data_IF_704643642597
#
_entry.id   IF_704643642597
#
_cell.length_a   1.000
_cell.length_b   1.000
_cell.length_c   1.000
_cell.angle_alpha   90.00
_cell.angle_beta   90.00
_cell.angle_gamma   90.00
#
_symmetry.space_group_name_H-M   'P 1'
#
loop_
_entity.id
_entity.type
_entity.pdbx_description
1 polymer ?
#
# COMPACT_ATOMS: atom_id res chain seq x y z
N UNK A 1 -9.98 40.36 3.35
CA UNK A 1 -11.02 39.68 3.56
C UNK A 1 -9.90 38.11 3.19
N UNK A 2 -9.70 37.80 4.88
CA UNK A 2 -8.83 36.58 4.46
C UNK A 2 -9.57 34.90 4.12
N UNK A 3 -9.17 34.49 2.99
CA UNK A 3 -9.95 33.32 2.57
C UNK A 3 -9.78 32.47 3.10
N UNK A 4 -9.94 31.55 4.17
CA UNK A 4 -10.02 30.16 4.58
C UNK A 4 -9.96 29.35 3.40
N UNK A 5 -9.36 28.74 3.07
CA UNK A 5 -9.17 27.31 2.30
C UNK A 5 -10.20 26.59 3.23
N UNK A 6 -11.99 25.98 2.55
CA UNK A 6 -12.46 24.76 3.34
C UNK A 6 -11.84 23.31 2.47
N UNK A 7 -12.04 22.54 3.74
CA UNK A 7 -11.71 21.19 3.47
C UNK A 7 -13.29 20.22 3.96
N UNK A 8 -13.49 19.00 3.07
CA UNK A 8 -14.35 18.34 3.34
C UNK A 8 -13.49 17.27 4.17
N UNK A 9 -13.33 16.26 4.77
CA UNK A 9 -12.91 15.40 5.22
C UNK A 9 -13.00 14.47 6.26
N UNK A 10 -12.34 13.36 6.13
CA UNK A 10 -13.06 12.33 7.02
C UNK A 10 -11.92 12.12 8.58
N UNK A 11 -12.68 12.69 9.36
CA UNK A 11 -11.67 12.93 10.73
C UNK A 11 -11.83 11.76 12.02
N UNK A 12 -10.99 11.29 12.55
CA UNK A 12 -11.08 10.43 13.43
C UNK A 12 -11.01 10.74 15.05
N UNK A 13 -12.04 10.51 15.73
CA UNK A 13 -12.40 11.77 16.82
C UNK A 13 -11.94 10.32 18.17
N UNK A 14 -12.09 9.13 18.28
CA UNK A 14 -11.62 8.03 19.16
C UNK A 14 -11.80 6.54 18.18
N UNK A 15 -11.87 5.96 19.36
CA UNK A 15 -12.00 3.93 18.64
C UNK A 15 -13.42 4.07 17.65
N UNK A 16 -13.52 3.96 16.91
CA UNK A 16 -14.94 3.65 15.73
C UNK A 16 -14.93 4.61 15.84
N UNK A 17 -14.52 6.34 16.20
CA UNK A 17 -15.25 7.46 15.73
C UNK A 17 -15.27 8.20 14.44
N UNK A 18 -15.32 7.71 13.32
CA UNK A 18 -15.09 8.24 12.15
C UNK A 18 -16.38 9.54 11.80
N UNK A 19 -16.03 10.65 11.41
CA UNK A 19 -16.99 11.71 11.38
C UNK A 19 -16.81 12.77 10.04
N UNK A 20 -17.53 12.44 9.00
CA UNK A 20 -17.33 13.10 7.53
C UNK A 20 -17.89 14.76 8.18
N UNK A 21 -17.03 15.99 7.90
CA UNK A 21 -16.98 17.13 8.35
C UNK A 21 -16.42 18.34 7.26
N UNK A 22 -17.35 19.18 7.21
CA UNK A 22 -16.93 20.69 6.40
C UNK A 22 -15.79 21.50 7.21
N UNK A 23 -14.95 21.87 7.26
CA UNK A 23 -14.34 23.11 8.08
C UNK A 23 -13.08 23.85 7.45
N UNK A 24 -12.85 25.04 7.86
CA UNK A 24 -11.78 25.94 7.48
C UNK A 24 -10.23 25.32 7.96
N UNK A 25 -9.56 25.30 6.76
CA UNK A 25 -8.11 25.00 7.51
C UNK A 25 -7.42 25.84 7.90
N UNK A 26 -6.17 25.83 9.02
CA UNK A 26 -5.55 26.80 9.32
C UNK A 26 -4.62 27.65 7.88
N UNK A 27 -4.27 28.68 8.38
CA UNK A 27 -3.58 29.58 7.17
C UNK A 27 -1.65 29.04 6.94
N UNK A 28 -1.66 28.86 6.41
CA UNK A 28 -0.53 27.97 5.38
C UNK A 28 0.32 28.49 5.95
N UNK A 29 1.42 28.31 6.72
CA UNK A 29 2.94 29.32 6.82
C UNK A 29 3.77 29.31 5.98
N UNK A 30 5.27 30.00 6.13
CA UNK A 30 5.79 30.39 5.38
C UNK A 30 6.81 28.51 4.65
N UNK A 31 6.60 27.51 5.33
CA UNK A 31 7.12 26.21 5.55
C UNK A 31 6.38 25.15 5.23
N UNK A 32 5.05 25.45 4.99
CA UNK A 32 3.29 24.42 4.98
C UNK A 32 3.62 24.44 3.34
N UNK A 33 2.40 23.47 2.96
CA UNK A 33 2.44 23.45 1.63
C UNK A 33 0.96 22.91 1.70
N UNK A 34 -0.07 24.24 1.03
CA UNK A 34 -0.89 23.49 0.79
C UNK A 34 -1.52 22.71 -0.57
N UNK A 35 -2.27 22.11 -0.69
CA UNK A 35 -2.61 21.05 -1.51
C UNK A 35 -4.03 20.39 -1.42
N UNK A 36 -4.55 19.87 -3.02
CA UNK A 36 -5.68 19.21 -3.09
C UNK A 36 -4.87 17.26 -2.39
N UNK A 37 -6.24 16.82 -2.18
CA UNK A 37 -6.29 15.36 -2.89
C UNK A 37 -7.09 14.97 -3.72
N UNK A 38 -6.31 14.51 -4.73
CA UNK A 38 -8.16 13.84 -5.60
C UNK A 38 -8.09 12.44 -5.01
N UNK A 39 -7.50 11.56 -4.88
CA UNK A 39 -7.62 10.38 -4.73
C UNK A 39 -6.51 9.88 -2.96
N UNK A 40 -7.25 8.87 -2.67
CA UNK A 40 -6.49 7.99 -1.67
C UNK A 40 -6.98 6.64 -1.81
N UNK A 41 -6.48 5.69 -1.68
CA UNK A 41 -6.63 4.02 -1.14
C UNK A 41 -6.62 3.79 0.33
N UNK A 42 -7.90 2.81 0.03
CA UNK A 42 -8.04 2.65 1.46
C UNK A 42 -7.21 1.32 2.10
N UNK A 43 -6.27 1.36 3.16
CA UNK A 43 -5.87 0.02 4.16
C UNK A 43 -5.79 -0.31 5.20
N UNK A 44 -5.80 -1.68 5.34
CA UNK A 44 -6.34 -2.15 7.08
C UNK A 44 -5.60 -1.69 7.81
N UNK A 45 -4.15 -0.56 8.08
CA UNK A 45 -3.63 0.04 8.60
C UNK A 45 -4.71 1.29 9.00
N UNK A 46 -5.45 1.79 8.34
CA UNK A 46 -6.27 2.74 8.29
C UNK A 46 -7.89 1.89 9.35
N UNK A 47 -8.26 1.01 8.96
CA UNK A 47 -9.03 0.47 9.90
C UNK A 47 -8.32 -0.23 11.16
N UNK A 48 -7.29 -0.72 11.09
CA UNK A 48 -6.53 -0.52 12.42
C UNK A 48 -6.40 0.72 13.08
N UNK A 49 -5.79 1.42 12.73
CA UNK A 49 -6.00 3.21 13.13
C UNK A 49 -7.43 3.53 14.38
N UNK A 50 -8.58 3.12 12.94
CA UNK A 50 -9.97 3.63 13.18
C UNK A 50 -10.66 2.76 14.63
N UNK A 51 -10.12 1.14 14.27
CA UNK A 51 -10.59 0.36 15.35
C UNK A 51 -9.72 0.39 16.82
N UNK A 52 -8.79 1.03 16.83
CA UNK A 52 -8.27 1.32 17.69
C UNK A 52 -8.70 2.81 18.84
N UNK A 53 -8.31 3.54 17.92
CA UNK A 53 -8.64 5.15 18.12
C UNK A 53 -7.03 5.52 19.17
N UNK A 54 -7.68 6.36 19.94
CA UNK A 54 -6.49 6.73 20.81
C UNK A 54 -5.03 5.99 21.47
N UNK A 55 -5.64 4.30 21.45
CA UNK A 55 -4.55 3.20 21.48
C UNK A 55 -3.78 3.09 20.79
N UNK A 56 -3.99 3.36 19.32
CA UNK A 56 -2.78 3.02 18.13
C UNK A 56 -1.73 3.92 18.79
N UNK A 57 -0.91 3.16 18.79
CA UNK A 57 0.62 3.95 18.75
C UNK A 57 0.92 5.55 17.66
N UNK A 58 0.26 5.75 16.84
CA UNK A 58 0.46 6.96 15.96
C UNK A 58 -0.54 7.91 16.27
N UNK A 59 -1.53 7.46 16.61
CA UNK A 59 -3.01 8.55 17.08
C UNK A 59 -1.86 9.19 18.69
N UNK A 60 -2.39 10.72 18.52
CA UNK A 60 -2.54 11.48 19.59
C UNK A 60 -3.39 11.07 20.87
N UNK A 61 -3.10 10.93 21.73
CA UNK A 61 -3.61 10.77 23.10
C UNK A 61 -5.18 11.60 22.84
N UNK A 62 -4.72 12.90 22.51
CA UNK A 62 -6.11 14.04 22.55
C UNK A 62 -7.13 14.10 20.94
N UNK A 63 -6.25 13.60 20.53
CA UNK A 63 -7.52 12.89 19.03
C UNK A 63 -9.39 13.46 19.65
N UNK A 64 -9.78 13.21 20.33
CA UNK A 64 -11.05 13.40 20.98
C UNK A 64 -11.46 15.17 20.72
N UNK A 65 -10.52 15.43 21.27
CA UNK A 65 -10.40 17.19 21.39
C UNK A 65 -9.57 17.95 20.19
N UNK A 66 -8.78 17.31 19.07
CA UNK A 66 -7.90 17.46 18.34
C UNK A 66 -8.09 16.61 17.13
N UNK A 67 -9.60 16.49 16.67
CA UNK A 67 -9.74 15.12 15.52
C UNK A 67 -8.22 15.01 14.15
N UNK A 68 -7.70 14.00 14.11
CA UNK A 68 -6.86 14.31 12.93
C UNK A 68 -7.78 13.73 11.48
N UNK A 69 -7.06 13.82 10.43
CA UNK A 69 -7.44 13.43 9.09
C UNK A 69 -6.76 11.55 8.85
N UNK A 70 -7.84 10.98 8.28
CA UNK A 70 -6.94 9.69 8.20
C UNK A 70 -7.01 9.62 6.86
N UNK A 71 -6.10 8.25 6.75
CA UNK A 71 -5.39 7.65 5.07
C UNK A 71 -4.42 8.46 4.74
N UNK A 72 -3.62 7.26 4.27
CA UNK A 72 -1.94 7.91 4.22
C UNK A 72 -1.31 7.33 2.55
N UNK A 73 -2.11 6.96 1.72
CA UNK A 73 -1.97 7.19 0.40
C UNK A 73 -2.47 7.71 -0.65
N UNK A 74 -1.93 8.73 -0.67
CA UNK A 74 -2.90 9.67 -1.55
C UNK A 74 -1.84 10.71 -2.53
N UNK A 75 -2.88 11.19 -3.09
CA UNK A 75 -2.10 11.91 -4.50
C UNK A 75 -3.35 13.03 -4.81
N UNK A 76 -2.57 14.57 -5.58
CA UNK A 76 -3.01 15.37 -5.22
C UNK A 76 -2.45 16.52 -6.16
N UNK A 77 -2.64 17.80 -5.93
CA UNK A 77 -1.94 18.79 -6.83
C UNK A 77 -1.73 20.15 -5.61
N UNK A 78 -0.61 20.58 -5.48
CA UNK A 78 0.23 21.58 -4.98
C UNK A 78 -1.06 22.79 -5.81
N UNK A 79 -0.99 23.52 -4.63
CA UNK A 79 -2.39 24.74 -4.65
C UNK A 79 -1.04 26.15 -4.60
N UNK A 80 -0.27 25.87 -3.32
CA UNK A 80 0.12 26.50 -2.90
C UNK A 80 1.92 26.25 -1.98
N UNK A 81 2.98 27.27 -2.43
CA UNK A 81 3.80 26.48 -1.51
C UNK A 81 4.54 27.81 -0.71
N UNK A 82 4.79 27.20 0.32
CA UNK A 82 5.67 28.71 1.84
C UNK A 82 6.88 28.84 0.55
N UNK A 83 7.02 30.15 1.40
CA UNK A 83 8.59 30.69 0.93
C UNK A 83 9.59 29.83 1.39
N UNK A 84 9.94 28.71 2.30
CA UNK A 84 11.06 28.06 2.47
C UNK A 84 11.17 27.07 1.09
N UNK A 85 10.00 26.24 0.66
CA UNK A 85 9.89 24.92 0.13
C UNK A 85 9.87 25.54 -1.39
N UNK A 86 9.77 26.50 -2.18
CA UNK A 86 9.58 27.10 -3.37
C UNK A 86 10.62 27.18 -4.35
N UNK A 87 12.41 26.23 -3.66
CA UNK A 87 13.23 26.24 -4.42
C UNK A 87 13.10 24.79 -4.90
N UNK A 88 12.08 23.87 -4.16
CA UNK A 88 11.54 22.90 -4.59
C UNK A 88 10.38 22.04 -5.08
N UNK A 89 9.16 22.87 -4.77
CA UNK A 89 8.12 22.84 -5.35
C UNK A 89 7.33 24.10 -6.05
N UNK A 90 6.10 23.92 -7.14
CA UNK A 90 5.26 24.78 -7.56
C UNK A 90 4.42 24.34 -7.27
N UNK A 91 3.48 25.19 -7.55
CA UNK A 91 1.83 24.72 -8.09
C UNK A 91 1.20 24.60 -9.07
N UNK A 92 0.63 23.62 -9.09
CA UNK A 92 0.27 22.78 -10.27
C UNK A 92 0.86 21.58 -10.34
N UNK A 93 1.95 21.40 -9.34
CA UNK A 93 3.07 19.94 -9.56
C UNK A 93 1.96 19.32 -8.61
N UNK A 94 1.49 18.24 -9.40
CA UNK A 94 1.44 16.76 -8.66
C UNK A 94 2.16 15.99 -7.51
N UNK A 95 1.49 15.48 -6.66
CA UNK A 95 2.33 15.18 -5.42
C UNK A 95 1.85 13.61 -4.66
N UNK A 96 3.07 12.75 -4.48
CA UNK A 96 2.93 11.67 -3.92
C UNK A 96 3.07 11.89 -2.29
N UNK A 97 2.80 10.92 -0.99
CA UNK A 97 3.28 11.58 0.15
C UNK A 97 4.10 9.91 0.63
N UNK A 98 5.36 9.75 1.46
CA UNK A 98 5.87 8.84 1.60
C UNK A 98 5.04 8.92 3.37
N UNK A 99 4.24 8.57 3.86
CA UNK A 99 3.47 8.54 5.79
C UNK A 99 4.60 8.45 6.00
N UNK A 100 5.54 7.76 6.53
CA UNK A 100 6.46 7.01 7.80
C UNK A 100 7.76 8.00 7.75
N UNK A 101 7.47 9.11 8.03
CA UNK A 101 8.34 10.55 8.24
C UNK A 101 9.75 9.92 9.07
N UNK A 102 9.37 8.97 9.66
CA UNK A 102 11.13 8.31 10.60
C UNK A 102 11.25 9.69 11.77
N UNK A 103 10.63 10.60 12.01
CA UNK A 103 10.86 11.57 12.85
C UNK A 103 11.36 11.03 14.10
N UNK A 104 12.53 11.61 15.06
CA UNK A 104 13.27 11.38 16.13
C UNK A 104 12.37 11.14 17.57
N UNK A 105 12.26 10.59 18.23
CA UNK A 105 11.32 10.41 19.30
C UNK A 105 9.98 10.62 19.21
N UNK A 106 9.35 10.67 17.93
CA UNK A 106 8.01 10.84 17.43
C UNK A 106 7.76 9.81 16.63
N UNK A 107 6.11 9.04 16.37
CA UNK A 107 5.87 8.09 15.60
C UNK A 107 5.06 8.82 14.41
N UNK A 108 4.87 10.55 14.83
CA UNK A 108 4.28 11.20 13.89
C UNK A 108 3.91 10.54 12.13
N UNK A 109 2.74 10.84 11.20
CA UNK A 109 2.81 10.18 10.05
C UNK A 109 1.52 10.79 9.50
N UNK A 110 1.74 11.71 8.37
CA UNK A 110 0.50 11.69 7.66
C UNK A 110 -0.77 10.82 7.84
N UNK A 111 -1.82 11.43 7.79
CA UNK A 111 -2.69 9.91 7.78
C UNK A 111 -3.14 9.63 9.30
N UNK A 112 -2.17 9.62 10.17
CA UNK A 112 -2.17 9.08 11.50
C UNK A 112 -2.11 10.19 12.64
N UNK A 113 -1.57 11.29 12.48
CA UNK A 113 -1.12 11.87 13.60
C UNK A 113 -1.56 13.70 13.71
N UNK A 114 -1.68 13.85 11.97
CA UNK A 114 -1.62 15.02 11.78
C UNK A 114 -3.37 15.80 11.58
N UNK A 115 -4.05 17.08 11.99
CA UNK A 115 -5.17 17.40 12.13
C UNK A 115 -5.72 18.00 10.92
N UNK A 116 -4.09 18.47 9.88
CA UNK A 116 -4.92 19.32 8.91
C UNK A 116 -4.20 18.04 7.22
N UNK A 117 -3.48 17.28 7.72
CA UNK A 117 -2.65 16.51 6.36
C UNK A 117 -3.46 14.84 6.84
N UNK A 118 -3.96 14.13 5.46
CA UNK A 118 -4.55 13.02 5.55
C UNK A 118 -4.69 12.87 4.22
N UNK A 119 -5.10 11.31 3.31
CA UNK A 119 -5.46 11.58 2.41
C UNK A 119 -7.23 11.27 2.01
N UNK A 120 -7.82 10.92 2.90
CA UNK A 120 -9.34 11.49 3.27
C UNK A 120 -10.04 12.76 3.97
N UNK A 121 -9.60 13.97 2.32
CA UNK A 121 -9.84 15.26 2.46
C UNK A 121 -10.02 15.33 1.43
N UNK A 122 -10.58 16.39 0.90
CA UNK A 122 -10.44 17.48 -0.22
C UNK A 122 -9.26 18.02 -0.39
N UNK A 123 -9.02 18.96 0.71
CA UNK A 123 -7.78 20.13 0.92
C UNK A 123 -6.93 19.44 2.12
N UNK A 124 -5.87 20.14 1.89
CA UNK A 124 -4.82 19.74 2.70
C UNK A 124 -3.42 20.70 3.14
N UNK A 125 -3.15 21.01 4.25
CA UNK A 125 -2.42 21.55 4.74
C UNK A 125 -0.83 20.36 5.30
N UNK A 126 -0.01 20.35 4.53
CA UNK A 126 1.30 19.36 4.74
C UNK A 126 2.79 20.33 5.20
N UNK A 127 2.50 20.17 6.40
CA UNK A 127 3.33 20.10 7.28
C UNK A 127 4.75 19.86 6.77
N UNK A 128 5.39 21.16 7.42
CA UNK A 128 7.10 21.10 7.39
C UNK A 128 8.52 20.19 7.35
N UNK A 129 7.84 19.24 8.74
CA UNK A 129 8.39 17.83 8.70
C UNK A 129 8.21 16.52 7.76
N UNK A 130 7.69 16.64 6.67
CA UNK A 130 6.72 15.73 5.63
C UNK A 130 7.91 16.53 4.67
N UNK A 131 8.80 17.47 4.27
CA UNK A 131 9.10 18.37 3.45
C UNK A 131 10.78 18.09 3.70
N UNK A 132 10.87 18.09 5.76
CA UNK A 132 12.18 18.11 5.91
C UNK A 132 13.01 16.41 6.25
N UNK A 133 11.56 15.70 6.12
CA UNK A 133 12.06 14.37 5.66
C UNK A 133 12.32 13.86 4.27
N UNK A 134 12.33 14.78 3.64
CA UNK A 134 11.93 14.55 1.81
C UNK A 134 11.04 13.64 1.47
N UNK A 135 9.85 13.05 2.36
CA UNK A 135 8.50 12.88 2.17
C UNK A 135 7.73 13.49 1.14
N UNK A 136 7.71 14.38 0.69
CA UNK A 136 7.02 14.83 0.01
C UNK A 136 7.19 15.05 -1.39
N UNK A 137 7.20 13.88 -2.53
CA UNK A 137 7.85 13.46 -3.85
C UNK A 137 6.97 14.38 -5.34
N UNK A 138 7.27 14.91 -5.94
CA UNK A 138 6.54 15.41 -7.49
C UNK A 138 6.43 13.21 -7.76
N UNK A 139 5.07 13.98 -8.35
CA UNK A 139 4.23 12.91 -9.47
C UNK A 139 4.36 13.43 -10.70
N UNK A 140 5.05 12.27 -11.78
CA UNK A 140 4.94 12.68 -13.35
C UNK A 140 3.97 11.52 -14.03
N UNK A 141 3.30 10.77 -13.30
CA UNK A 141 2.34 10.05 -13.25
C UNK A 141 1.10 10.37 -14.32
N UNK A 142 0.13 9.78 -14.91
CA UNK A 142 -0.47 10.49 -15.95
C UNK A 142 -2.20 10.58 -15.14
N UNK A 143 -2.05 9.67 -14.36
CA UNK A 143 -3.17 9.25 -13.27
C UNK A 143 -3.47 9.84 -11.83
N UNK A 144 -4.03 10.09 -11.14
CA UNK A 144 -3.95 9.92 -9.59
C UNK A 144 -4.02 8.36 -8.69
N UNK A 145 -5.08 7.99 -9.06
CA UNK A 145 -5.26 6.48 -8.35
C UNK A 145 -4.03 6.00 -8.70
N UNK A 146 -3.22 6.04 -9.77
CA UNK A 146 -1.88 5.34 -9.78
C UNK A 146 -0.85 5.82 -8.50
N UNK A 147 -0.83 7.24 -8.75
CA UNK A 147 -0.02 8.08 -7.42
C UNK A 147 -0.99 7.94 -6.08
N UNK A 148 -1.95 7.63 -5.56
CA UNK A 148 -2.53 6.72 -4.61
C UNK A 148 -1.73 5.16 -4.27
N UNK A 149 -1.14 4.96 -5.24
CA UNK A 149 -0.79 3.30 -5.25
C UNK A 149 0.67 2.87 -4.56
N UNK A 150 1.25 4.28 -5.58
CA UNK A 150 2.64 4.50 -5.00
C UNK A 150 3.43 3.96 -3.40
N UNK A 151 2.56 4.30 -2.52
CA UNK A 151 2.94 4.18 -0.99
C UNK A 151 2.72 2.75 -0.79
N UNK A 152 1.60 1.97 -1.33
CA UNK A 152 1.83 0.30 -1.25
C UNK A 152 2.73 -0.18 -1.84
N UNK A 153 3.06 0.26 -3.17
CA UNK A 153 4.14 -0.51 -4.08
C UNK A 153 5.45 -0.25 -2.93
N UNK A 154 5.70 0.99 -2.40
CA UNK A 154 6.86 1.52 -2.02
C UNK A 154 6.89 -0.03 -0.54
N UNK A 155 6.31 -0.26 0.28
CA UNK A 155 5.71 -1.07 1.05
C UNK A 155 6.71 -2.53 0.96
N UNK A 156 5.77 -2.56 -0.36
CA UNK A 156 6.43 -4.25 -1.20
C UNK A 156 8.22 -3.92 -1.55
N UNK A 157 8.33 -2.81 -1.86
CA UNK A 157 9.82 -2.53 -2.53
C UNK A 157 10.69 -2.68 -1.29
N UNK A 158 9.97 -2.41 0.03
CA UNK A 158 11.15 -1.96 0.61
C UNK A 158 10.92 -3.78 1.19
N UNK A 159 10.12 -4.50 1.16
CA UNK A 159 9.96 -5.64 1.94
C UNK A 159 11.15 -6.79 0.96
N UNK A 160 11.16 -6.14 -0.47
CA UNK A 160 11.84 -7.03 -1.26
C UNK A 160 13.36 -6.92 -0.85
N UNK A 161 13.46 -5.72 -0.91
CA UNK A 161 14.72 -5.24 -0.43
C UNK A 161 15.70 -5.31 0.97
N UNK A 162 14.47 -5.77 1.93
CA UNK A 162 15.38 -5.70 3.34
C UNK A 162 15.19 -7.32 2.91
N UNK A 163 14.86 -8.25 2.00
CA UNK A 163 15.82 -9.50 2.62
C UNK A 163 17.03 -9.53 2.16
N UNK A 164 17.72 -10.59 2.57
CA UNK A 164 19.13 -10.50 2.08
C UNK A 164 20.01 -12.01 2.38
N UNK A 165 21.21 -12.18 1.62
CA UNK A 165 21.81 -13.13 1.40
C UNK A 165 23.22 -13.22 2.00
N UNK A 166 23.55 -14.21 1.96
CA UNK A 166 25.62 -14.21 2.44
C UNK A 166 26.05 -14.21 1.49
N UNK A 167 27.30 -13.28 0.87
CA UNK A 167 28.42 -13.58 -0.16
C UNK A 167 29.14 -14.79 0.19
N UNK A 168 29.01 -15.43 -1.03
CA UNK A 168 29.88 -16.98 -0.84
C UNK A 168 31.52 -16.49 0.08
N UNK A 169 31.65 -17.83 0.87
CA UNK A 169 33.20 -17.39 1.61
C UNK A 169 32.88 -16.45 2.78
N UNK A 170 32.21 -15.34 3.17
CA UNK A 170 31.93 -14.03 3.56
C UNK A 170 30.91 -14.37 4.77
N UNK A 171 30.56 -13.47 5.62
CA UNK A 171 29.37 -12.55 6.48
C UNK A 171 29.19 -11.48 5.95
N UNK A 172 29.35 -11.10 4.66
CA UNK A 172 28.58 -9.90 4.19
C UNK A 172 27.61 -10.06 3.13
N UNK A 173 26.49 -9.19 3.71
CA UNK A 173 25.08 -9.43 2.91
C UNK A 173 25.03 -8.71 1.93
N UNK A 174 24.52 -9.43 0.69
CA UNK A 174 23.89 -8.97 -0.61
C UNK A 174 22.42 -9.00 -0.12
N UNK A 175 22.01 -7.48 -0.38
CA UNK A 175 21.19 -6.97 0.26
C UNK A 175 19.83 -7.69 -0.99
N UNK A 176 18.32 -7.65 -0.74
CA UNK A 176 17.62 -8.19 -1.91
C UNK A 176 17.06 -9.56 -2.02
N UNK A 177 16.00 -9.72 -2.52
CA UNK A 177 15.73 -11.13 -3.20
C UNK A 177 16.86 -11.79 -4.14
N UNK A 178 16.88 -13.34 -4.02
CA UNK A 178 18.30 -13.87 -4.65
C UNK A 178 17.50 -13.68 -6.10
N UNK A 179 18.79 -13.13 -7.12
CA UNK A 179 18.40 -12.88 -8.63
C UNK A 179 18.28 -14.85 -9.11
N UNK A 180 17.22 -14.84 -9.97
CA UNK A 180 17.10 -16.06 -10.12
C UNK A 180 16.46 -17.07 -9.46
N UNK A 181 16.29 -16.60 -8.53
CA UNK A 181 16.33 -17.44 -6.92
C UNK A 181 14.91 -18.33 -7.31
N UNK A 182 14.12 -19.05 -6.51
CA UNK A 182 12.78 -19.36 -5.96
C UNK A 182 11.93 -18.43 -5.03
N UNK A 183 11.15 -17.94 -5.47
CA UNK A 183 10.26 -17.32 -4.44
C UNK A 183 9.02 -17.76 -4.15
N UNK A 184 8.51 -17.46 -2.75
CA UNK A 184 7.56 -18.23 -2.37
C UNK A 184 6.98 -16.90 -1.36
N UNK A 185 4.94 -16.39 -1.73
CA UNK A 185 4.18 -15.93 -1.53
C UNK A 185 3.40 -16.72 -0.83
N UNK A 186 3.17 -16.61 0.52
CA UNK A 186 2.19 -17.09 1.38
C UNK A 186 0.61 -15.89 1.63
N UNK A 187 -0.47 -16.47 1.44
CA UNK A 187 -1.27 -15.52 1.68
C UNK A 187 -1.57 -14.23 0.77
N UNK A 188 -0.51 -14.81 -0.86
CA UNK A 188 -0.15 -14.15 -1.64
C UNK A 188 -1.27 -13.11 -2.54
N UNK A 189 -2.16 -13.92 -2.66
CA UNK A 189 -3.52 -12.78 -3.55
C UNK A 189 -4.58 -11.81 -3.17
N UNK A 190 -3.97 -11.23 -1.68
CA UNK A 190 -4.64 -9.85 -1.43
C UNK A 190 -3.60 -8.58 -1.84
N UNK A 191 -4.19 -7.28 -1.89
CA UNK A 191 -3.63 -6.57 -2.64
C UNK A 191 -2.23 -6.35 -2.68
N UNK A 192 -1.61 -6.27 -1.47
CA UNK A 192 -0.30 -6.31 -1.35
C UNK A 192 0.49 -7.66 -1.92
N UNK A 193 0.16 -8.63 -1.89
CA UNK A 193 0.30 -9.61 -2.93
C UNK A 193 0.50 -9.79 -4.14
N UNK A 194 -0.58 -8.67 -5.01
CA UNK A 194 -0.90 -8.70 -5.89
C UNK A 194 0.63 -7.51 -6.42
N UNK A 195 0.38 -6.57 -5.81
CA UNK A 195 2.06 -5.59 -6.01
C UNK A 195 2.84 -6.55 -5.60
N UNK A 196 3.14 -7.24 -4.54
CA UNK A 196 4.32 -8.20 -4.65
C UNK A 196 4.38 -9.01 -6.15
N UNK A 197 3.34 -9.58 -6.39
CA UNK A 197 3.39 -10.70 -7.81
C UNK A 197 4.00 -9.59 -8.98
N UNK A 198 3.41 -8.50 -9.25
CA UNK A 198 3.60 -7.50 -10.06
C UNK A 198 5.64 -7.20 -9.77
N UNK A 199 5.70 -6.42 -8.73
CA UNK A 199 7.32 -6.34 -8.47
C UNK A 199 7.83 -7.43 -8.45
N UNK A 200 7.44 -8.71 -8.14
CA UNK A 200 8.64 -9.53 -9.10
C UNK A 200 8.54 -10.23 -10.19
N UNK A 201 7.46 -9.75 -10.85
CA UNK A 201 7.92 -10.11 -12.31
C UNK A 201 8.91 -9.02 -13.29
N UNK A 202 8.06 -7.33 -12.37
CA UNK A 202 8.83 -6.42 -13.57
C UNK A 202 9.55 -5.35 -12.66
N UNK A 203 10.06 -5.50 -11.52
CA UNK A 203 10.85 -4.78 -10.66
C UNK A 203 12.77 -5.03 -11.11
N UNK A 204 13.59 -4.90 -10.53
CA UNK A 204 14.81 -4.80 -10.96
C UNK A 204 15.88 -6.38 -11.03
N UNK A 205 15.13 -7.30 -9.95
CA UNK A 205 15.25 -8.09 -9.65
C UNK A 205 14.47 -9.06 -9.99
N UNK A 206 14.29 -10.42 -10.44
CA UNK A 206 13.07 -11.25 -10.81
C UNK A 206 13.67 -13.08 -10.58
N UNK A 207 12.60 -14.00 -9.84
CA UNK A 207 12.90 -15.07 -9.17
C UNK A 207 12.53 -15.57 -10.35
N UNK A 208 13.57 -16.84 -10.58
CA UNK A 208 13.16 -18.08 -11.83
C UNK A 208 11.55 -18.57 -11.49
N UNK A 209 11.55 -19.29 -10.24
CA UNK A 209 10.34 -19.67 -9.98
C UNK A 209 9.68 -19.08 -9.17
N UNK A 210 7.89 -18.36 -9.23
CA UNK A 210 7.18 -17.75 -8.10
C UNK A 210 6.20 -18.64 -7.69
N UNK A 211 6.10 -18.77 -6.43
CA UNK A 211 5.38 -19.72 -6.13
C UNK A 211 4.28 -19.02 -4.92
N UNK A 212 2.69 -19.05 -5.69
CA UNK A 212 1.46 -18.07 -4.91
C UNK A 212 0.65 -18.96 -3.93
N UNK A 213 0.18 -18.80 -3.26
CA UNK A 213 -0.91 -19.71 -2.33
C UNK A 213 -1.42 -18.74 -1.66
N UNK A 214 -2.96 -19.16 -2.09
CA UNK A 214 -3.91 -18.27 -1.28
C UNK A 214 -4.84 -19.12 -0.67
N UNK A 215 -6.52 -19.29 0.28
CA UNK A 215 -7.46 -20.03 0.72
C UNK A 215 -8.58 -19.71 -0.51
N UNK A 216 -8.56 -18.48 -1.27
CA UNK A 216 -9.74 -17.98 -2.25
C UNK A 216 -9.65 -18.28 -3.78
N UNK A 217 -10.21 -19.16 -3.93
CA UNK A 217 -9.83 -20.14 -5.36
C UNK A 217 -10.59 -18.82 -6.24
N UNK A 218 -11.16 -17.61 -6.06
CA UNK A 218 -11.93 -16.78 -6.70
C UNK A 218 -10.62 -15.68 -7.16
N UNK A 219 -9.59 -15.90 -6.37
CA UNK A 219 -8.28 -14.49 -6.13
C UNK A 219 -7.56 -14.87 -6.69
N UNK A 220 -6.94 -16.22 -6.33
CA UNK A 220 -6.14 -17.14 -7.17
C UNK A 220 -6.47 -16.98 -8.69
N UNK A 221 -7.64 -17.32 -9.15
CA UNK A 221 -8.02 -17.25 -10.32
C UNK A 221 -7.76 -15.99 -11.15
N UNK A 222 -8.23 -15.15 -10.35
CA UNK A 222 -7.91 -13.26 -10.66
C UNK A 222 -6.60 -13.18 -11.55
N UNK A 223 -5.56 -13.51 -10.06
CA UNK A 223 -4.31 -13.37 -10.19
C UNK A 223 -3.32 -14.27 -11.24
N UNK A 224 -3.72 -15.77 -11.71
CA UNK A 224 -3.52 -16.06 -12.11
C UNK A 224 -3.64 -15.61 -13.57
N UNK A 225 -5.11 -14.71 -13.74
CA UNK A 225 -5.69 -14.13 -15.21
C UNK A 225 -4.29 -12.93 -15.51
N UNK A 226 -4.25 -12.33 -14.37
CA UNK A 226 -3.68 -11.03 -14.46
C UNK A 226 -2.12 -11.26 -14.22
N UNK A 227 -1.62 -12.16 -14.24
CA UNK A 227 -0.36 -12.51 -13.66
C UNK A 227 0.56 -13.50 -14.27
N UNK A 228 0.63 -14.29 -15.45
CA UNK A 228 0.75 -15.43 -16.16
C UNK A 228 1.86 -15.67 -16.34
N UNK A 229 2.85 -16.85 -15.99
CA UNK A 229 4.21 -16.97 -16.29
C UNK A 229 5.05 -15.93 -17.72
N UNK A 230 5.98 -15.60 -17.39
CA UNK A 230 6.77 -15.25 -18.30
C UNK A 230 8.18 -15.48 -18.69
N UNK A 231 9.17 -15.30 -19.85
CA UNK A 231 9.74 -15.80 -19.90
C UNK A 231 10.86 -15.91 -18.82
N UNK A 232 11.44 -15.35 -18.01
CA UNK A 232 12.56 -15.21 -16.83
C UNK A 232 12.06 -16.14 -15.97
N UNK A 233 10.26 -15.78 -15.24
CA UNK A 233 9.66 -16.46 -14.33
C UNK A 233 8.35 -17.51 -14.35
N UNK A 234 8.65 -18.82 -13.96
CA UNK A 234 7.51 -19.60 -14.08
C UNK A 234 6.38 -19.29 -12.90
N UNK A 235 5.56 -19.36 -12.89
CA UNK A 235 4.83 -18.62 -11.72
C UNK A 235 3.75 -20.27 -11.77
N UNK A 236 3.71 -20.61 -10.22
CA UNK A 236 2.67 -21.71 -9.72
C UNK A 236 1.04 -20.99 -8.92
N UNK A 237 -0.25 -20.83 -9.15
CA UNK A 237 -0.88 -20.61 -8.14
C UNK A 237 -1.32 -22.01 -7.43
N UNK A 238 -1.59 -21.70 -6.07
CA UNK A 238 -1.44 -22.87 -5.20
C UNK A 238 -2.89 -22.87 -4.54
N UNK A 239 -4.15 -23.38 -3.91
CA UNK A 239 -4.35 -23.56 -3.00
C UNK A 239 -4.35 -23.68 -1.72
N UNK A 240 -4.39 -23.05 -0.67
CA UNK A 240 -3.33 -23.26 0.38
C UNK A 240 -3.57 -24.57 1.01
N UNK A 241 -5.04 -25.41 0.24
CA UNK A 241 -5.54 -26.34 1.11
C UNK A 241 -4.43 -27.78 0.18
N UNK A 242 -3.77 -27.49 -0.69
CA UNK A 242 -3.22 -28.15 -2.13
C UNK A 242 -1.88 -27.68 -1.85
N UNK A 243 -1.48 -27.12 -0.91
CA UNK A 243 0.01 -26.42 -0.73
C UNK A 243 0.82 -26.99 0.31
N UNK A 244 0.83 -28.28 0.51
CA UNK A 244 1.60 -29.06 1.82
C UNK A 244 2.89 -28.89 1.73
N UNK A 245 3.63 -28.86 2.45
CA UNK A 245 5.06 -28.81 2.53
C UNK A 245 5.79 -30.14 1.16
N UNK A 246 5.17 -31.03 0.96
CA UNK A 246 5.99 -31.86 0.03
C UNK A 246 5.52 -31.19 -1.18
N UNK A 247 4.29 -30.67 -1.28
CA UNK A 247 3.56 -30.08 -2.60
C UNK A 247 5.26 -28.90 -3.06
N UNK A 248 4.92 -28.13 -1.73
CA UNK A 248 5.82 -26.64 -1.89
C UNK A 248 7.38 -27.59 -2.49
N UNK A 249 8.34 -28.06 -1.83
CA UNK A 249 9.28 -28.92 -1.77
C UNK A 249 9.41 -29.45 -2.95
N UNK A 250 8.35 -30.18 -3.85
CA UNK A 250 8.62 -30.38 -4.99
C UNK A 250 8.81 -29.64 -6.21
N UNK A 251 7.71 -28.82 -6.16
CA UNK A 251 7.87 -27.46 -7.03
C UNK A 251 9.11 -26.70 -6.83
N UNK A 252 9.45 -27.01 -5.89
CA UNK A 252 11.42 -26.22 -5.69
C UNK A 252 11.91 -27.00 -6.05
N UNK A 253 11.98 -28.24 -6.63
CA UNK A 253 12.94 -29.37 -6.91
C UNK A 253 13.81 -30.08 -5.59
N UNK A 254 13.08 -30.06 -4.50
CA UNK A 254 13.47 -30.61 -3.38
C UNK A 254 14.77 -29.67 -2.46
N UNK A 255 14.64 -28.14 -2.77
CA UNK A 255 15.84 -27.46 -2.59
C UNK A 255 15.18 -26.29 -1.34
N UNK A 256 14.12 -26.68 -1.59
CA UNK A 256 13.02 -25.02 -0.44
C UNK A 256 13.58 -23.60 -1.47
N UNK A 257 12.97 -22.82 -0.77
CA UNK A 257 12.68 -21.27 -1.67
C UNK A 257 13.98 -20.43 -0.54
N UNK A 258 14.24 -19.64 -1.54
CA UNK A 258 15.75 -18.16 -1.38
C UNK A 258 14.83 -17.47 -0.52
N UNK A 259 13.53 -16.85 -1.06
CA UNK A 259 13.09 -15.80 -0.95
C UNK A 259 11.29 -16.59 -0.01
N UNK A 260 11.04 -16.02 0.77
CA UNK A 260 9.33 -16.74 1.65
C UNK A 260 8.73 -15.11 2.08
N UNK A 261 7.75 -14.91 1.94
CA UNK A 261 6.96 -13.73 2.08
C UNK A 261 5.57 -14.16 2.79
N UNK A 262 5.71 -13.91 4.06
CA UNK A 262 4.30 -14.30 4.43
C UNK A 262 3.42 -12.87 4.96
N UNK A 263 2.48 -13.03 4.14
CA UNK A 263 1.50 -11.54 4.25
C UNK A 263 0.61 -11.98 4.91
N UNK A 264 -0.13 -13.07 5.65
CA UNK A 264 -0.74 -13.54 6.82
C UNK A 264 -0.31 -13.49 8.25
N UNK A 265 -0.82 -13.23 9.24
CA UNK A 265 -0.73 -13.23 10.52
C UNK A 265 -0.77 -14.44 10.92
N UNK A 266 -0.83 -15.69 10.45
CA UNK A 266 -0.78 -17.35 11.00
C UNK A 266 0.43 -18.06 11.17
N UNK A 267 0.20 -18.37 12.59
CA UNK A 267 1.64 -19.03 13.02
C UNK A 267 1.76 -20.62 12.47
N UNK A 268 0.84 -20.64 11.98
CA UNK A 268 1.36 -21.80 11.08
C UNK A 268 2.17 -21.89 9.57
N UNK A 269 1.61 -20.93 9.22
CA UNK A 269 2.64 -20.86 7.72
C UNK A 269 3.78 -19.77 8.21
N UNK A 270 4.01 -19.05 9.00
CA UNK A 270 4.93 -19.00 9.83
C UNK A 270 6.24 -20.44 9.81
N UNK A 271 5.48 -20.91 10.71
CA UNK A 271 5.91 -22.57 10.87
C UNK A 271 6.38 -23.02 9.89
N UNK A 272 5.54 -23.26 8.76
CA UNK A 272 5.59 -23.66 7.54
C UNK A 272 6.48 -23.32 6.64
N UNK A 273 6.73 -22.13 6.52
CA UNK A 273 7.81 -21.00 5.56
C UNK A 273 8.71 -21.18 6.38
N UNK A 274 9.14 -21.39 7.65
CA UNK A 274 10.43 -21.79 8.60
C UNK A 274 11.24 -23.33 7.75
N UNK A 275 10.34 -24.19 7.55
CA UNK A 275 10.83 -25.47 6.95
C UNK A 275 10.59 -25.61 5.63
N UNK A 276 10.68 -24.50 4.73
CA UNK A 276 10.77 -24.40 3.22
C UNK A 276 11.46 -23.51 2.79
N UNK A 277 12.63 -22.74 4.16
CA UNK A 277 13.96 -22.30 3.59
C UNK A 277 14.66 -23.39 2.76
N UNK A 278 15.15 -22.77 1.39
CA UNK A 278 16.39 -23.17 1.28
C UNK A 278 17.57 -22.72 2.36
N UNK A 279 18.95 -23.42 1.82
CA UNK A 279 20.50 -22.47 2.63
C UNK A 279 20.00 -21.31 2.06
N UNK A 280 20.50 -20.24 3.27
CA UNK A 280 21.01 -19.03 3.03
C UNK A 280 19.22 -18.42 2.34
N UNK A 281 18.39 -19.09 3.23
CA UNK A 281 16.97 -18.76 2.75
C UNK A 281 16.89 -17.23 3.53
N UNK A 282 15.79 -16.52 3.07
CA UNK A 282 15.05 -15.37 3.91
C UNK A 282 13.82 -15.25 4.01
N UNK A 283 13.26 -15.40 4.88
CA UNK A 283 12.00 -15.66 5.48
C UNK A 283 11.27 -14.13 6.08
N UNK A 284 10.45 -13.49 4.91
CA UNK A 284 10.34 -12.21 5.14
C UNK A 284 8.52 -12.61 6.24
N UNK A 285 8.21 -11.46 7.06
CA UNK A 285 7.02 -11.73 7.90
C UNK A 285 6.59 -10.11 7.70
N UNK A 286 5.48 -10.11 6.55
CA UNK A 286 5.07 -8.77 5.68
C UNK A 286 4.15 -8.65 6.78
N UNK A 287 2.75 -9.45 7.61
CA UNK A 287 2.24 -9.35 7.61
C UNK A 287 2.25 -8.52 9.06
N UNK A 288 0.92 -7.51 9.38
CA UNK A 288 1.43 -6.70 10.43
C UNK A 288 0.29 -7.35 11.32
N UNK A 289 0.23 -8.14 12.56
CA UNK A 289 -0.39 -8.95 13.21
C UNK A 289 -1.15 -7.56 14.65
N UNK A 290 -2.25 -7.70 14.72
CA UNK A 290 -2.53 -7.04 16.20
C UNK A 290 -2.17 -7.34 17.51
N UNK A 291 -1.74 -8.58 17.85
CA UNK A 291 -1.76 -9.29 18.80
C UNK A 291 0.33 -9.16 19.29
N UNK A 292 0.26 -8.22 19.98
CA UNK A 292 1.83 -7.70 20.28
C UNK A 292 2.96 -8.92 21.05
N UNK A 293 1.61 -10.05 21.35
CA UNK A 293 2.28 -11.24 21.47
C UNK A 293 2.18 -12.48 20.84
N UNK A 294 2.21 -12.08 19.29
CA UNK A 294 2.29 -13.24 17.96
C UNK A 294 3.32 -13.46 17.95
N UNK A 295 3.47 -14.75 17.97
CA UNK A 295 4.64 -15.90 17.98
C UNK A 295 4.59 -16.57 17.11
N UNK A 296 5.55 -17.61 16.79
CA UNK A 296 5.44 -18.97 15.99
C UNK A 296 6.90 -19.39 16.32
N UNK A 297 6.84 -21.09 16.47
CA UNK A 297 7.76 -21.97 16.05
C UNK A 297 9.00 -21.41 14.81
N UNK A 298 10.55 -21.35 15.31
CA UNK A 298 11.03 -21.88 14.07
C UNK A 298 11.96 -23.08 14.13
N UNK A 299 13.05 -23.58 13.41
CA UNK A 299 13.73 -23.98 13.69
C UNK A 299 15.21 -23.53 13.17
N UNK A 300 15.59 -23.27 14.99
CA UNK A 300 17.19 -23.09 15.27
C UNK A 300 18.41 -23.51 14.67
N UNK A 301 17.64 -25.36 14.20
CA UNK A 301 19.12 -25.78 13.47
C UNK A 301 18.91 -25.40 12.48
N UNK A 302 18.43 -25.18 11.58
CA UNK A 302 18.47 -24.42 9.96
C UNK A 302 19.04 -22.75 10.57
N UNK A 303 18.67 -22.35 10.93
CA UNK A 303 19.59 -20.85 10.99
C UNK A 303 20.93 -21.06 11.27
N UNK A 304 21.33 -22.32 12.00
CA UNK A 304 22.56 -22.64 12.24
C UNK A 304 23.33 -23.29 11.40
N UNK A 305 22.56 -24.23 10.75
CA UNK A 305 24.00 -25.02 9.75
C UNK A 305 23.19 -24.63 8.33
N UNK A 306 21.99 -24.47 8.08
CA UNK A 306 21.62 -23.54 6.78
C UNK A 306 21.60 -22.10 6.27
N UNK A 307 22.15 -21.39 7.58
CA UNK A 307 21.89 -20.11 7.52
C UNK A 307 20.81 -19.13 7.31
N UNK A 308 19.67 -19.42 7.53
CA UNK A 308 18.19 -19.12 7.39
C UNK A 308 18.34 -17.57 7.99
N UNK A 309 17.44 -16.69 7.32
CA UNK A 309 17.55 -15.72 7.92
C UNK A 309 16.11 -15.08 8.07
N UNK A 310 15.46 -14.43 9.00
CA UNK A 310 14.42 -13.64 9.24
C UNK A 310 14.49 -12.60 9.58
N UNK A 311 13.67 -11.57 8.32
CA UNK A 311 13.24 -10.51 8.51
C UNK A 311 11.57 -9.54 8.47
N UNK A 312 11.70 -8.56 8.77
CA UNK A 312 9.95 -7.66 8.31
C UNK A 312 10.67 -6.34 8.33
N UNK A 313 9.20 -5.83 7.80
CA UNK A 313 9.42 -4.05 7.59
C UNK A 313 8.12 -3.92 7.84
N UNK A 314 7.72 -2.58 8.17
CA UNK A 314 6.80 -1.57 8.84
C UNK A 314 6.95 -0.74 7.90
N UNK A 315 6.04 -0.89 6.34
CA UNK A 315 6.12 0.27 5.82
C UNK A 315 7.45 0.25 5.23
N UNK A 316 7.78 1.28 3.79
CA UNK A 316 8.78 1.49 2.90
C UNK A 316 9.49 2.70 3.80
N UNK A 317 10.58 3.23 2.74
CA UNK A 317 11.67 4.12 3.15
C UNK A 317 10.99 5.14 1.72
N UNK A 318 11.39 6.83 1.94
CA UNK A 318 11.80 7.69 0.49
C UNK A 318 12.36 6.70 -0.43
N UNK A 319 13.70 6.08 0.01
CA UNK A 319 14.26 5.43 -1.94
C UNK A 319 13.17 4.49 -2.26
N UNK A 320 12.50 3.70 -1.38
CA UNK A 320 11.70 2.71 -2.05
C UNK A 320 10.25 3.40 -2.30
N UNK A 321 9.87 4.29 -2.20
CA UNK A 321 8.77 5.48 -2.34
C UNK A 321 9.28 6.12 -3.75
N UNK A 322 10.50 6.16 -4.09
CA UNK A 322 11.35 6.87 -4.91
C UNK A 322 11.29 5.81 -5.98
N UNK A 323 11.62 4.67 -6.12
CA UNK A 323 11.56 3.75 -6.65
C UNK A 323 10.22 3.09 -7.09
N UNK A 324 9.16 3.54 -6.73
CA UNK A 324 7.63 2.91 -6.41
C UNK A 324 7.40 4.17 -7.98
N UNK A 325 7.68 5.22 -7.41
CA UNK A 325 7.13 6.48 -8.37
C UNK A 325 7.66 6.14 -10.03
N UNK A 326 9.04 5.70 -9.70
CA UNK A 326 9.94 5.55 -11.13
C UNK A 326 9.05 3.97 -11.77
N UNK A 327 8.98 2.88 -11.13
CA UNK A 327 8.44 1.97 -11.48
C UNK A 327 7.00 2.18 -12.70
N UNK A 328 6.39 2.77 -11.66
CA UNK A 328 4.50 3.60 -11.92
C UNK A 328 4.61 4.14 -13.29
N UNK A 329 6.14 5.54 -13.69
CA UNK A 329 5.83 6.58 -14.62
C UNK A 329 6.54 5.89 -15.86
N UNK A 330 7.35 5.10 -15.30
CA UNK A 330 7.76 4.18 -16.49
C UNK A 330 7.12 3.16 -17.12
N UNK A 331 5.94 2.97 -16.96
CA UNK A 331 4.53 1.71 -16.60
C UNK A 331 5.71 0.66 -16.74
N UNK A 332 6.15 -0.01 -15.97
CA UNK A 332 7.24 -1.24 -15.62
C UNK A 332 5.44 -1.89 -14.35
N UNK A 333 5.67 -1.51 -13.71
CA UNK A 333 4.49 -2.04 -12.88
C UNK A 333 3.23 -1.57 -13.00
N UNK A 334 2.46 -2.79 -12.87
CA UNK A 334 0.83 -2.42 -13.88
C UNK A 334 -0.17 -2.50 -12.32
N UNK A 335 0.06 -1.39 -11.55
CA UNK A 335 -0.79 -1.17 -10.03
C UNK A 335 -2.47 -0.93 -9.65
N UNK A 336 -3.15 -1.09 -11.44
CA UNK A 336 -4.34 -0.45 -11.76
C UNK A 336 -5.14 -2.14 -11.14
N UNK A 337 -4.02 -3.03 -11.41
CA UNK A 337 -4.65 -4.47 -11.05
C UNK A 337 -4.93 -4.97 -10.10
N UNK A 338 -4.45 -4.02 -9.09
CA UNK A 338 -4.98 -4.53 -7.55
C UNK A 338 -6.26 -3.81 -6.94
N UNK A 339 -6.78 -3.05 -8.23
CA UNK A 339 -8.10 -2.12 -7.62
C UNK A 339 -9.24 -3.04 -7.83
N UNK A 340 -9.73 -3.33 -6.98
CA UNK A 340 -11.05 -3.48 -7.24
C UNK A 340 -12.57 -2.86 -6.89
N UNK A 341 -12.52 -1.68 -6.46
CA UNK A 341 -13.75 -1.07 -5.77
C UNK A 341 -12.76 0.46 -6.07
N UNK A 342 -14.15 1.64 -6.25
CA UNK A 342 -14.10 2.81 -6.40
C UNK A 342 -15.27 3.29 -5.38
N UNK A 343 -15.07 4.71 -4.72
CA UNK A 343 -16.18 5.22 -3.65
C UNK A 343 -15.57 6.93 -3.65
N UNK A 344 -16.46 7.49 -3.54
CA UNK A 344 -16.35 8.89 -3.03
C UNK A 344 -15.43 9.19 -1.40
N UNK A 345 -15.73 10.64 -1.11
CA UNK A 345 -15.09 10.91 0.25
C UNK A 345 -16.26 10.21 1.35
N UNK A 346 -18.20 10.34 1.34
CA UNK A 346 -19.12 10.06 1.69
C UNK A 346 -19.04 8.61 2.45
N UNK A 347 -18.69 7.72 1.11
CA UNK A 347 -18.62 6.64 1.73
C UNK A 347 -17.43 5.87 2.35
N UNK A 348 -16.28 6.44 2.53
CA UNK A 348 -15.13 6.36 2.88
C UNK A 348 -14.97 5.88 4.16
N UNK A 349 -16.17 5.97 5.58
CA UNK A 349 -15.96 6.15 6.81
C UNK A 349 -16.91 4.71 7.21
N UNK A 350 -17.72 4.43 6.34
CA UNK A 350 -18.29 3.20 6.80
C UNK A 350 -16.89 1.83 6.11
N UNK A 351 -16.58 2.20 4.98
CA UNK A 351 -16.15 1.51 4.13
C UNK A 351 -14.87 1.22 5.55
N UNK A 352 -14.21 1.86 5.57
CA UNK A 352 -13.12 2.17 6.36
C UNK A 352 -13.02 1.24 7.80
N UNK A 353 -14.33 1.39 8.40
CA UNK A 353 -15.28 0.78 9.40
C UNK A 353 -15.32 -0.94 8.86
N UNK A 354 -15.47 -1.32 8.13
CA UNK A 354 -15.94 -2.33 7.53
C UNK A 354 -14.90 -3.03 6.50
N UNK A 355 -13.55 -2.18 6.70
CA UNK A 355 -12.76 -2.93 4.88
C UNK A 355 -12.61 -4.09 5.23
N UNK A 356 -12.05 -5.33 6.33
CA UNK A 356 -11.74 -6.59 6.40
C UNK A 356 -13.20 -7.61 5.54
N UNK A 357 -14.46 -7.10 6.25
CA UNK A 357 -15.53 -7.46 5.11
C UNK A 357 -15.55 -7.34 3.78
N UNK A 358 -14.97 -6.07 3.16
CA UNK A 358 -15.61 -5.87 1.78
C UNK A 358 -14.78 -7.12 0.74
N UNK A 359 -13.48 -7.16 1.34
CA UNK A 359 -12.77 -8.32 0.34
C UNK A 359 -12.32 -7.91 -0.85
N UNK A 360 -11.47 -8.57 -1.85
CA UNK A 360 -11.09 -8.30 -2.87
C UNK A 360 -10.03 -7.31 -2.61
N UNK A 361 -9.61 -6.26 -3.73
CA UNK A 361 -8.31 -5.51 -3.89
C UNK A 361 -8.27 -4.31 -2.89
N UNK A 362 -7.45 -3.20 -3.81
CA UNK A 362 -7.43 -1.89 -3.14
C UNK A 362 -9.23 -1.15 -3.52
N UNK A 363 -9.25 -0.12 -2.91
CA UNK A 363 -10.50 0.91 -2.95
C UNK A 363 -10.60 2.15 -3.24
N UNK A 364 -10.46 2.75 -4.24
CA UNK A 364 -10.01 3.93 -4.74
C UNK A 364 -10.90 5.08 -3.90
N UNK A 365 -10.55 6.14 -3.13
CA UNK A 365 -11.53 6.91 -2.78
C UNK A 365 -11.38 8.10 -3.39
N UNK A 366 -12.04 8.54 -4.12
CA UNK A 366 -12.07 10.11 -5.11
C UNK A 366 -12.74 10.90 -4.09
N UNK A 367 -11.97 12.09 -3.25
CA UNK A 367 -12.08 12.64 -2.46
C UNK A 367 -13.31 13.69 -2.39
N UNK A 368 -13.18 14.47 -4.28
CA UNK A 368 -13.91 15.76 -4.13
C UNK A 368 -15.08 15.04 -5.08
N UNK A 369 -15.44 13.62 -4.56
CA UNK A 369 -16.93 13.01 -5.46
C UNK A 369 -17.61 12.20 -4.23
N UNK A 370 -19.39 12.59 -4.70
CA UNK A 370 -20.30 11.43 -3.87
C UNK A 370 -20.25 10.33 -4.66
N UNK A 371 -20.06 9.29 -4.04
CA UNK A 371 -20.08 8.15 -4.73
C UNK A 371 -20.33 7.18 -3.95
N UNK A 372 -20.87 6.30 -4.28
CA UNK A 372 -21.01 4.68 -2.79
C UNK A 372 -20.05 4.12 -3.31
N UNK A 373 -19.90 2.94 -2.39
CA UNK A 373 -19.21 2.03 -2.54
C UNK A 373 -19.17 1.14 -3.59
N UNK A 374 -18.99 0.98 -4.78
CA UNK A 374 -18.80 0.13 -6.24
C UNK A 374 -17.63 -0.64 -6.35
N UNK A 375 -17.91 -2.17 -6.53
CA UNK A 375 -17.14 -3.26 -7.66
C UNK A 375 -17.01 -2.30 -8.30
N UNK A 376 -16.03 -2.91 -9.35
CA UNK A 376 -15.48 -2.44 -10.51
C UNK A 376 -16.19 -3.74 -11.22
N UNK A 377 -17.03 -4.96 -11.11
CA UNK A 377 -17.68 -5.54 -11.79
C UNK A 377 -19.68 -5.43 -11.44
N UNK A 378 -19.79 -3.69 -10.53
CA UNK A 378 -20.99 -4.31 -10.53
C UNK A 378 -21.41 -2.47 -10.89
N UNK A 379 -21.09 -1.83 -11.81
CA UNK A 379 -20.73 -0.31 -12.28
C UNK A 379 -22.08 -0.25 -12.97
N UNK A 380 -22.72 0.92 -12.61
CA UNK A 380 -23.96 0.77 -13.15
C UNK A 380 -24.62 1.67 -14.85
N UNK A 381 -23.15 2.54 -14.74
CA UNK A 381 -22.79 3.71 -15.65
C UNK A 381 -22.67 2.90 -16.65
N UNK A 382 -22.86 3.22 -17.88
CA UNK A 382 -23.12 2.45 -19.28
C UNK A 382 -21.89 2.83 -19.82
N UNK A 383 -21.70 3.93 -20.01
CA UNK A 383 -20.11 4.28 -20.26
C UNK A 383 -18.95 3.85 -19.87
N UNK A 384 -18.86 4.00 -18.60
CA UNK A 384 -18.02 3.40 -17.74
C UNK A 384 -18.08 2.09 -17.47
N UNK A 385 -18.74 1.46 -17.04
CA UNK A 385 -18.88 0.29 -17.94
C UNK A 385 -17.91 -0.04 -19.01
N UNK A 386 -18.48 0.74 -20.24
CA UNK A 386 -17.73 0.32 -21.49
C UNK A 386 -16.52 -0.08 -21.33
N UNK A 387 -15.95 1.40 -20.69
CA UNK A 387 -15.09 1.93 -20.59
C UNK A 387 -13.87 0.95 -20.29
N UNK A 388 -14.61 0.33 -18.53
CA UNK A 388 -13.85 -0.85 -17.77
C UNK A 388 -13.86 -1.92 -19.05
N UNK A 389 -14.93 -2.37 -20.03
CA UNK A 389 -14.70 -3.78 -20.66
C UNK A 389 -14.02 -3.13 -21.88
N UNK A 390 -13.44 -2.35 -22.44
CA UNK A 390 -12.18 -2.15 -22.87
C UNK A 390 -11.30 -2.51 -22.56
N UNK A 391 -10.66 -2.28 -21.30
CA UNK A 391 -9.53 -2.48 -20.70
C UNK A 391 -9.16 -3.53 -19.89
N UNK A 392 -10.66 -4.23 -19.99
CA UNK A 392 -10.15 -5.95 -19.55
C UNK A 392 -11.15 -6.14 -17.72
N UNK A 393 -11.96 -5.05 -17.75
CA UNK A 393 -11.95 -4.98 -16.15
C UNK A 393 -11.31 -4.11 -15.60
N UNK A 394 -9.85 -3.73 -15.52
CA UNK A 394 -8.85 -3.22 -14.74
C UNK A 394 -9.34 -1.53 -14.61
N UNK A 395 -9.41 -1.16 -14.09
CA UNK A 395 -9.58 0.15 -13.44
C UNK A 395 -8.25 0.84 -14.58
N UNK A 396 -8.55 2.43 -15.01
CA UNK A 396 -7.43 2.88 -16.27
C UNK A 396 -7.39 4.55 -16.13
N UNK A 397 -6.79 5.00 -16.88
CA UNK A 397 -6.69 6.40 -16.91
C UNK A 397 -8.12 7.68 -17.27
N UNK A 398 -8.59 6.38 -18.85
CA UNK A 398 -9.67 6.80 -19.37
C UNK A 398 -10.71 6.75 -18.18
N UNK A 399 -10.69 5.59 -17.77
CA UNK A 399 -11.97 5.08 -16.51
C UNK A 399 -11.93 6.31 -15.64
N UNK A 400 -10.57 6.76 -14.81
CA UNK A 400 -10.33 7.79 -13.89
C UNK A 400 -10.79 9.18 -14.32
N UNK A 401 -10.22 9.78 -15.78
CA UNK A 401 -11.12 11.00 -16.20
C UNK A 401 -12.13 10.80 -16.66
N UNK A 402 -12.90 9.77 -17.05
CA UNK A 402 -14.41 9.90 -17.01
C UNK A 402 -15.31 10.48 -15.76
N UNK A 403 -14.74 9.44 -14.46
CA UNK A 403 -15.55 9.51 -14.07
C UNK A 403 -15.39 10.63 -12.80
N UNK A 404 -13.80 11.45 -12.98
CA UNK A 404 -13.91 12.15 -12.05
C UNK A 404 -14.34 14.15 -13.33
N UNK A 405 -14.74 13.34 -14.44
CA UNK A 405 -15.46 14.79 -15.29
C UNK A 405 -17.46 14.55 -14.76
N UNK A 406 -17.98 13.08 -14.75
CA UNK A 406 -18.89 13.04 -14.74
C UNK A 406 -19.65 12.79 -13.43
N UNK A 407 -18.71 12.42 -12.31
CA UNK A 407 -19.30 12.26 -11.13
C UNK A 407 -19.96 13.24 -10.31
N UNK A 408 -21.04 12.94 -9.35
CA UNK A 408 -21.14 13.82 -8.71
C UNK A 408 -20.49 14.86 -7.56
N UNK A 409 -20.10 15.83 -7.73
CA UNK A 409 -19.16 16.63 -6.76
C UNK A 409 -19.82 16.06 -5.50
N UNK A 410 -18.60 16.27 -4.53
CA UNK A 410 -19.67 15.88 -2.90
C UNK A 410 -19.41 17.76 -2.81
N UNK A 411 -20.80 17.59 -1.77
CA UNK A 411 -21.01 19.20 -1.08
C UNK A 411 -19.90 20.06 -0.30
N UNK A 412 -19.84 21.05 -0.14
CA UNK A 412 -19.02 21.61 1.33
C UNK A 412 -19.97 22.04 1.72
N UNK A 413 -21.22 22.00 1.73
CA UNK A 413 -22.71 22.60 2.97
C UNK A 413 -22.62 22.09 3.87
#
# INVERSE_FOLDING_TARGET
MRWFMKTTALRLYGKRDLRLETFDLPEMQEDEILATVVTDSLCLSSWKEANLGENHKKVPDDVATNPIIIGHEFCGDILAVGKKWQHKFQPGQRYVIQANLQLPDRPDCPGYSFPWVGGEATHVVIPNEVMEQDCLLAYDGETYFEGSLVEPLSCVIGAFNANYHLQEGSYNHTMGIRPQGRTLLLGGTGPMGLLAIDYALHGPVNPSLLVITDTDNDKLSYARKHYPSEPQTLIHYLNATDAAFDTLMALSGGHGFDDIFVFVPNEGLVTLASSLLATDGCLNFFAGPQDKHFSAPINFYDVHYAFTHYVGTSGGNTDDMRAAVKLIEEKKVQAAKVVTHILGLNAAGETTLELPAVGGGKKLVYTGKYLPLTSLTQIQDEELAAILARHQGVWSGEAEQYLLAHAEAISHD
#
